data_IF_098903484426
#
_entry.id   IF_098903484426
#
_cell.length_a   1.000
_cell.length_b   1.000
_cell.length_c   1.000
_cell.angle_alpha   90.00
_cell.angle_beta   90.00
_cell.angle_gamma   90.00
#
_symmetry.space_group_name_H-M   'P 1'
#
loop_
_entity.id
_entity.type
_entity.pdbx_description
1 polymer ?
#
# COMPACT_ATOMS: atom_id res chain seq x y z
N UNK A 1 -11.80 -12.01 -8.69
CA UNK A 1 -12.88 -11.44 -9.22
C UNK A 1 -12.12 -9.93 -9.52
N UNK A 2 -12.34 -9.32 -10.56
CA UNK A 2 -11.76 -7.80 -10.85
C UNK A 2 -13.13 -6.93 -10.04
N UNK A 3 -12.35 -5.89 -9.44
CA UNK A 3 -13.14 -5.20 -8.73
C UNK A 3 -14.36 -4.26 -9.25
N UNK A 4 -14.47 -3.90 -10.60
CA UNK A 4 -15.16 -3.64 -10.93
C UNK A 4 -16.79 -4.30 -11.11
N UNK A 5 -16.37 -5.25 -11.68
CA UNK A 5 -17.19 -6.82 -11.82
C UNK A 5 -18.07 -6.98 -10.30
N UNK A 6 -17.23 -6.77 -9.24
CA UNK A 6 -18.13 -6.57 -7.89
C UNK A 6 -19.01 -5.56 -7.47
N UNK A 7 -18.57 -4.62 -8.10
CA UNK A 7 -18.99 -3.66 -7.73
C UNK A 7 -20.48 -3.60 -8.66
N UNK A 8 -20.62 -4.08 -9.72
CA UNK A 8 -21.68 -4.13 -10.93
C UNK A 8 -22.52 -5.54 -9.93
N UNK A 9 -21.98 -6.00 -9.32
CA UNK A 9 -22.86 -7.29 -8.73
C UNK A 9 -23.63 -6.38 -8.07
N UNK A 10 -23.28 -5.56 -7.03
CA UNK A 10 -23.97 -4.72 -5.76
C UNK A 10 -25.03 -4.09 -6.15
N UNK A 11 -24.92 -3.79 -7.74
CA UNK A 11 -25.74 -2.87 -9.04
C UNK A 11 -25.59 -1.33 -8.91
N UNK A 12 -23.80 -1.50 -8.41
CA UNK A 12 -22.96 -0.14 -8.63
C UNK A 12 -22.61 0.31 -10.50
N UNK A 13 -22.00 1.75 -10.27
CA UNK A 13 -21.58 1.58 -11.92
C UNK A 13 -20.01 1.73 -11.62
N UNK A 14 -19.10 2.11 -12.55
CA UNK A 14 -17.68 2.04 -12.76
C UNK A 14 -17.55 2.85 -14.00
N UNK A 15 -17.43 4.19 -14.11
CA UNK A 15 -16.93 4.92 -14.85
C UNK A 15 -15.46 4.81 -15.12
N UNK A 16 -14.96 4.50 -16.64
CA UNK A 16 -13.45 5.27 -17.03
C UNK A 16 -13.79 5.83 -17.77
N UNK A 17 -12.30 6.16 -17.78
CA UNK A 17 -12.03 7.53 -18.83
C UNK A 17 -13.31 8.59 -18.50
N UNK A 18 -12.94 9.15 -17.22
CA UNK A 18 -14.23 10.04 -16.75
C UNK A 18 -12.98 10.75 -15.62
N UNK A 19 -12.40 11.90 -15.98
CA UNK A 19 -11.35 12.38 -15.17
C UNK A 19 -12.57 13.90 -14.46
N UNK A 20 -12.44 13.57 -12.86
CA UNK A 20 -13.55 14.37 -11.81
C UNK A 20 -12.13 15.72 -12.55
N UNK A 21 -13.25 16.85 -13.17
CA UNK A 21 -12.42 17.78 -12.96
C UNK A 21 -12.96 19.34 -11.51
N UNK A 22 -13.75 18.52 -10.91
CA UNK A 22 -14.67 19.76 -10.25
C UNK A 22 -15.69 18.67 -9.21
N UNK A 23 -15.74 19.09 -8.05
CA UNK A 23 -16.99 19.10 -6.99
C UNK A 23 -18.06 19.98 -7.17
N UNK A 24 -18.97 19.97 -7.44
CA UNK A 24 -20.26 20.75 -7.43
C UNK A 24 -20.71 21.06 -5.61
N UNK A 25 -20.80 22.31 -5.84
CA UNK A 25 -20.81 22.60 -4.32
C UNK A 25 -22.44 23.74 -4.45
N UNK A 26 -23.60 23.73 -3.88
CA UNK A 26 -25.08 23.85 -4.04
C UNK A 26 -25.36 24.58 -2.45
N UNK A 27 -25.69 26.07 -2.62
CA UNK A 27 -26.52 25.69 -0.57
C UNK A 27 -25.23 25.79 0.04
N UNK A 28 -24.52 25.57 0.29
CA UNK A 28 -22.97 25.15 1.19
C UNK A 28 -22.60 23.64 1.42
N UNK A 29 -23.36 22.93 0.36
CA UNK A 29 -22.95 21.46 0.52
C UNK A 29 -22.61 20.70 -0.91
N UNK A 30 -21.71 20.11 -0.75
CA UNK A 30 -21.32 19.21 -1.99
C UNK A 30 -22.73 17.72 -2.70
N UNK A 31 -22.62 17.97 -3.86
CA UNK A 31 -24.10 17.80 -4.68
C UNK A 31 -23.67 16.65 -5.91
N UNK A 32 -22.42 17.04 -6.22
CA UNK A 32 -21.85 15.83 -7.39
C UNK A 32 -20.75 16.48 -7.58
N UNK A 33 -20.52 15.69 -9.00
CA UNK A 33 -18.68 16.51 -9.41
C UNK A 33 -19.27 16.68 -11.22
N UNK A 34 -18.36 17.65 -11.42
CA UNK A 34 -18.12 17.34 -12.91
C UNK A 34 -17.03 16.99 -13.53
N UNK A 35 -17.46 15.84 -14.62
CA UNK A 35 -16.60 14.88 -15.04
C UNK A 35 -15.92 15.27 -17.13
N UNK A 36 -14.75 14.82 -17.72
CA UNK A 36 -14.63 15.25 -18.56
C UNK A 36 -13.62 13.66 -18.85
N UNK A 37 -13.59 13.62 -20.17
CA UNK A 37 -13.23 12.21 -20.91
C UNK A 37 -11.35 12.73 -20.86
N UNK A 38 -10.85 11.54 -19.91
CA UNK A 38 -9.95 11.47 -19.51
C UNK A 38 -8.60 11.05 -20.47
N UNK A 39 -9.15 10.47 -21.94
CA UNK A 39 -8.54 10.56 -23.31
C UNK A 39 -8.41 11.92 -23.85
N UNK A 40 -9.00 12.71 -24.36
CA UNK A 40 -9.68 13.82 -24.66
C UNK A 40 -8.31 15.10 -23.76
N UNK A 41 -8.57 14.52 -22.39
CA UNK A 41 -7.50 15.58 -21.57
C UNK A 41 -6.07 15.40 -22.06
N UNK A 42 -5.78 13.79 -22.28
CA UNK A 42 -4.37 13.46 -22.43
C UNK A 42 -3.66 14.37 -23.51
N UNK A 43 -4.85 14.43 -24.57
CA UNK A 43 -4.71 15.38 -26.27
C UNK A 43 -4.36 16.99 -25.71
N UNK A 44 -4.69 17.05 -25.01
CA UNK A 44 -4.23 18.94 -24.90
C UNK A 44 -3.04 19.15 -24.58
N UNK A 45 -2.30 20.03 -25.47
CA UNK A 45 -1.37 21.14 -25.26
C UNK A 45 -1.33 22.10 -24.64
N UNK A 46 -2.47 23.09 -24.18
CA UNK A 46 -3.02 23.79 -23.21
C UNK A 46 -4.02 23.76 -22.63
N UNK A 47 -3.65 24.79 -21.30
CA UNK A 47 -4.81 24.93 -20.63
C UNK A 47 -6.50 25.51 -21.44
N UNK A 48 -6.34 26.48 -22.96
CA UNK A 48 -7.21 26.71 -23.61
C UNK A 48 -7.70 25.56 -24.13
N UNK A 49 -6.73 24.36 -24.92
CA UNK A 49 -7.62 23.32 -24.54
C UNK A 49 -8.57 22.20 -23.89
N UNK A 50 -8.11 22.59 -22.82
CA UNK A 50 -8.63 21.44 -21.76
C UNK A 50 -10.20 22.26 -21.10
N UNK A 51 -9.89 23.43 -21.01
CA UNK A 51 -11.27 24.29 -21.56
C UNK A 51 -12.36 24.49 -22.38
N UNK A 52 -12.08 23.74 -23.36
CA UNK A 52 -13.08 23.35 -24.21
C UNK A 52 -13.36 21.50 -24.54
N UNK A 53 -13.00 21.29 -23.65
CA UNK A 53 -13.72 19.87 -23.29
C UNK A 53 -15.03 19.80 -22.25
N UNK A 54 -15.89 19.52 -23.37
CA UNK A 54 -17.13 18.97 -22.62
C UNK A 54 -16.85 18.43 -21.11
N UNK A 55 -17.37 19.11 -20.14
CA UNK A 55 -17.84 18.99 -19.08
C UNK A 55 -19.17 17.93 -18.89
N UNK A 56 -19.80 16.83 -18.23
CA UNK A 56 -21.19 15.99 -18.03
C UNK A 56 -20.54 16.11 -16.57
N UNK A 57 -21.91 17.01 -15.87
CA UNK A 57 -22.32 17.27 -14.61
C UNK A 57 -23.23 15.18 -14.12
N UNK A 58 -22.57 14.88 -12.87
CA UNK A 58 -22.80 13.46 -12.40
C UNK A 58 -23.81 13.98 -10.88
N UNK A 59 -24.86 14.23 -10.36
CA UNK A 59 -25.44 14.47 -9.71
C UNK A 59 -25.14 13.33 -8.34
N UNK A 60 -25.19 13.66 -6.89
CA UNK A 60 -25.30 12.76 -5.95
C UNK A 60 -25.74 13.07 -4.39
N UNK A 61 -26.29 12.40 -3.90
CA UNK A 61 -26.54 12.99 -2.32
C UNK A 61 -25.13 13.35 -1.37
N UNK A 62 -24.60 12.49 -1.71
CA UNK A 62 -23.39 12.51 -1.57
C UNK A 62 -21.53 12.31 -2.11
N UNK A 63 -20.74 12.57 -1.85
CA UNK A 63 -19.59 12.98 -2.71
C UNK A 63 -18.65 11.66 -1.83
N UNK A 64 -17.89 10.81 -2.45
CA UNK A 64 -16.73 10.58 -1.46
C UNK A 64 -15.61 10.60 -2.20
N UNK A 65 -14.44 11.53 -1.84
CA UNK A 65 -13.23 11.26 -2.05
C UNK A 65 -12.59 10.88 -1.47
N UNK A 66 -11.62 9.54 -3.25
CA UNK A 66 -10.79 8.92 -2.36
C UNK A 66 -9.12 9.09 -3.01
N UNK A 67 -9.18 10.56 -3.86
CA UNK A 67 -7.96 11.00 -3.98
C UNK A 67 -7.31 11.88 -2.49
N UNK A 68 -5.99 12.26 -3.09
CA UNK A 68 -5.46 13.08 -1.70
C UNK A 68 -6.31 13.94 -1.20
N UNK A 69 -5.77 14.58 -0.18
CA UNK A 69 -6.43 15.83 0.03
C UNK A 69 -5.75 16.94 -0.13
N UNK A 70 -4.54 16.81 -0.38
CA UNK A 70 -4.08 17.82 -1.53
C UNK A 70 -4.60 18.07 -2.73
N UNK A 71 -5.18 17.26 -3.98
CA UNK A 71 -5.97 17.40 -4.52
C UNK A 71 -7.26 17.71 -4.53
N UNK A 72 -8.04 17.42 -3.19
CA UNK A 72 -9.73 18.03 -3.10
C UNK A 72 -9.60 19.46 -2.66
N UNK A 73 -8.49 19.87 -2.23
CA UNK A 73 -8.48 21.12 -1.86
C UNK A 73 -7.97 22.33 -2.82
N UNK A 74 -6.80 21.53 -3.52
CA UNK A 74 -5.54 22.32 -4.19
C UNK A 74 -6.54 22.29 -5.82
N UNK A 75 -7.50 21.36 -5.90
CA UNK A 75 -8.17 21.27 -7.37
C UNK A 75 -9.22 21.19 -7.52
N UNK A 76 -10.04 20.15 -6.43
CA UNK A 76 -11.26 19.48 -7.05
C UNK A 76 -12.45 20.47 -6.35
N UNK A 77 -11.94 21.15 -5.41
CA UNK A 77 -13.09 21.88 -5.08
C UNK A 77 -13.33 23.04 -4.91
N UNK A 78 -13.89 23.96 -5.26
CA UNK A 78 -14.29 25.56 -5.47
C UNK A 78 -12.82 26.33 -4.84
N UNK A 79 -12.17 27.05 -5.51
CA UNK A 79 -11.53 27.83 -4.90
C UNK A 79 -11.38 29.08 -3.52
N UNK A 80 -12.87 29.50 -4.17
CA UNK A 80 -13.66 30.59 -3.46
C UNK A 80 -14.02 30.13 -1.95
N UNK A 81 -14.26 28.91 -1.51
CA UNK A 81 -14.41 28.36 -0.79
C UNK A 81 -13.51 28.37 0.83
N UNK A 82 -14.36 28.96 2.25
CA UNK A 82 -13.49 29.37 2.81
C UNK A 82 -12.89 28.40 3.50
N UNK A 83 -13.35 27.28 3.28
CA UNK A 83 -12.81 25.74 4.09
C UNK A 83 -11.33 25.48 3.04
N UNK A 84 -11.10 25.88 1.68
CA UNK A 84 -10.17 25.72 0.78
C UNK A 84 -9.44 26.88 1.32
N UNK A 85 -9.46 28.37 1.61
CA UNK A 85 -8.85 28.89 2.17
C UNK A 85 -7.98 28.58 3.30
N UNK A 86 -8.61 28.05 4.15
CA UNK A 86 -8.04 27.66 5.58
C UNK A 86 -7.81 26.87 5.16
N UNK A 87 -7.86 25.93 3.97
CA UNK A 87 -6.30 24.90 3.70
C UNK A 87 -5.46 25.24 3.68
N UNK A 88 -4.97 26.16 2.99
CA UNK A 88 -3.69 26.95 2.53
C UNK A 88 -3.38 28.01 3.28
N UNK A 89 -3.89 27.88 4.41
CA UNK A 89 -3.25 28.86 6.06
C UNK A 89 -2.69 28.17 6.40
N UNK A 90 -0.89 28.03 6.54
CA UNK A 90 -0.05 27.21 6.95
C UNK A 90 -0.51 27.48 8.81
N UNK A 91 -1.15 28.77 9.46
CA UNK A 91 -1.20 28.59 10.84
C UNK A 91 -2.72 27.74 10.79
N UNK A 92 -3.49 26.90 10.05
CA UNK A 92 -4.41 26.39 10.43
C UNK A 92 -4.25 24.89 9.77
N UNK A 93 -3.34 24.38 9.73
CA UNK A 93 -2.87 22.95 9.43
C UNK A 93 -0.95 22.83 8.83
N UNK A 94 -0.43 21.62 9.45
CA UNK A 94 0.38 21.34 9.40
C UNK A 94 1.00 20.11 8.34
N UNK A 95 -0.01 19.58 7.95
CA UNK A 95 0.18 18.61 7.10
C UNK A 95 0.90 18.98 5.65
N UNK A 96 1.73 18.06 5.57
CA UNK A 96 2.58 17.69 4.19
C UNK A 96 1.92 16.42 3.40
N UNK A 97 2.28 16.84 2.02
CA UNK A 97 1.63 15.75 0.79
C UNK A 97 3.47 14.38 1.29
N UNK A 98 3.09 13.25 1.31
CA UNK A 98 4.23 12.48 1.26
C UNK A 98 4.95 12.57 0.17
N UNK A 99 6.37 12.02 0.18
CA UNK A 99 7.33 12.06 -0.73
C UNK A 99 6.85 10.77 -1.98
N UNK A 100 7.17 10.98 -3.24
CA UNK A 100 6.94 10.05 -4.15
C UNK A 100 8.13 9.17 -4.17
N UNK A 101 7.84 8.07 -4.78
CA UNK A 101 9.13 7.12 -5.60
C UNK A 101 9.42 6.93 -6.92
N UNK A 102 10.63 6.03 -6.84
CA UNK A 102 10.91 5.78 -8.54
C UNK A 102 10.59 4.21 -8.54
N UNK A 103 10.29 4.21 -9.46
CA UNK A 103 9.99 2.41 -10.09
C UNK A 103 10.40 1.70 -11.08
N UNK A 104 11.68 0.92 -10.80
CA UNK A 104 12.05 0.17 -11.84
C UNK A 104 11.48 -0.89 -12.54
N UNK A 105 11.04 -1.32 -13.19
CA UNK A 105 10.26 -2.04 -13.94
C UNK A 105 11.45 -3.10 -14.91
N UNK A 106 11.54 -4.13 -14.80
CA UNK A 106 12.27 -5.08 -15.32
C UNK A 106 11.67 -6.31 -16.29
N UNK A 107 11.89 -6.57 -17.41
CA UNK A 107 11.91 -7.71 -18.17
C UNK A 107 13.26 -8.66 -17.72
N UNK A 108 12.87 -9.93 -17.04
CA UNK A 108 14.23 -10.10 -17.44
C UNK A 108 13.68 -12.00 -18.12
N UNK A 109 14.89 -12.13 -19.29
CA UNK A 109 14.92 -13.34 -19.59
C UNK A 109 14.80 -14.87 -19.19
N UNK A 110 13.80 -15.74 -18.57
CA UNK A 110 14.14 -16.94 -18.40
C UNK A 110 13.01 -17.26 -17.13
N UNK A 111 12.40 -18.21 -16.39
CA UNK A 111 11.77 -18.82 -15.86
C UNK A 111 12.28 -18.69 -14.75
N UNK A 112 11.13 -17.91 -13.80
CA UNK A 112 11.99 -17.57 -12.56
C UNK A 112 12.56 -18.63 -11.56
N UNK A 113 11.86 -19.86 -11.56
CA UNK A 113 12.17 -20.88 -11.33
C UNK A 113 13.54 -21.73 -11.19
N UNK A 114 14.11 -21.39 -12.59
CA UNK A 114 15.40 -21.51 -13.52
C UNK A 114 16.25 -20.85 -13.09
N UNK A 115 15.70 -19.48 -13.29
CA UNK A 115 16.34 -18.31 -12.49
C UNK A 115 16.89 -18.02 -10.93
N UNK A 116 16.21 -19.04 -10.32
CA UNK A 116 16.41 -19.59 -8.86
C UNK A 116 15.58 -17.89 -8.66
N UNK A 117 15.14 -17.50 -8.18
CA UNK A 117 14.57 -16.17 -8.32
C UNK A 117 13.96 -16.39 -6.80
N UNK A 118 14.19 -15.26 -5.39
CA UNK A 118 12.95 -14.77 -4.47
C UNK A 118 12.15 -15.23 -4.77
N UNK A 119 11.13 -16.08 -3.70
CA UNK A 119 9.76 -15.73 -3.72
C UNK A 119 9.24 -14.88 -2.49
N UNK A 120 10.23 -14.22 -1.76
CA UNK A 120 10.10 -12.84 -0.62
C UNK A 120 10.77 -12.23 -1.08
N UNK A 121 10.60 -10.51 -0.75
CA UNK A 121 11.20 -9.70 -1.37
C UNK A 121 12.49 -9.30 -0.55
N UNK A 122 13.58 -8.47 -0.89
CA UNK A 122 14.44 -8.51 -0.82
C UNK A 122 14.67 -6.43 -0.30
N UNK A 123 15.06 -6.62 1.00
CA UNK A 123 15.32 -4.99 1.15
C UNK A 123 16.77 -4.54 1.51
N UNK A 124 17.07 -3.89 0.50
CA UNK A 124 18.91 -3.10 0.19
C UNK A 124 18.36 -2.16 1.49
N UNK A 125 20.19 -2.33 1.80
CA UNK A 125 20.51 -0.69 2.49
C UNK A 125 21.68 -0.34 2.49
N UNK A 126 21.97 1.28 1.91
CA UNK A 126 23.46 1.10 1.27
C UNK A 126 24.29 1.60 2.95
N UNK A 127 23.78 2.05 4.08
CA UNK A 127 24.62 2.44 4.92
C UNK A 127 24.06 2.26 5.89
N UNK A 128 24.58 1.88 7.48
CA UNK A 128 24.13 1.91 8.57
C UNK A 128 23.46 3.35 9.49
N UNK A 129 24.11 4.50 9.17
CA UNK A 129 23.81 5.54 9.26
C UNK A 129 22.63 6.50 8.43
N UNK A 130 21.47 5.68 8.31
CA UNK A 130 20.32 6.08 7.30
C UNK A 130 20.40 7.64 7.44
N UNK A 131 19.95 8.50 8.71
CA UNK A 131 20.05 9.83 7.91
C UNK A 131 20.80 10.42 6.87
N UNK A 132 21.52 10.49 7.67
CA UNK A 132 23.36 11.33 6.67
C UNK A 132 23.07 10.37 4.86
N UNK A 133 22.72 8.73 5.28
CA UNK A 133 22.52 8.33 3.87
C UNK A 133 21.44 9.27 2.74
N UNK A 134 20.17 9.39 3.96
CA UNK A 134 18.78 9.75 3.25
C UNK A 134 18.95 11.73 2.55
N UNK A 135 20.21 12.01 3.35
CA UNK A 135 20.25 13.60 3.38
C UNK A 135 21.54 13.81 2.22
N UNK A 136 22.55 12.90 2.02
CA UNK A 136 23.26 13.20 0.56
C UNK A 136 22.37 12.34 -0.35
N UNK A 137 21.58 11.53 -0.55
CA UNK A 137 21.01 10.95 -1.25
C UNK A 137 19.61 11.89 -1.93
N UNK A 138 19.04 12.68 -1.20
CA UNK A 138 17.76 13.73 -1.45
C UNK A 138 19.15 15.04 -2.08
N UNK A 139 19.80 15.55 -1.50
CA UNK A 139 20.54 16.01 -2.72
C UNK A 139 21.06 16.17 -3.71
N UNK A 140 21.66 14.84 -3.55
CA UNK A 140 22.58 14.57 -4.97
C UNK A 140 21.94 13.36 -5.81
N UNK A 141 20.87 13.05 -6.10
CA UNK A 141 20.50 11.24 -6.47
C UNK A 141 20.87 10.71 -7.83
N UNK A 142 21.66 11.36 -8.81
CA UNK A 142 22.69 10.43 -9.38
C UNK A 142 23.86 10.53 -9.55
N UNK A 143 24.16 11.14 -8.52
CA UNK A 143 25.38 10.70 -8.16
C UNK A 143 25.87 9.98 -6.76
N UNK A 144 24.59 9.88 -5.78
CA UNK A 144 24.77 9.01 -4.64
C UNK A 144 23.44 7.82 -4.66
N UNK A 145 24.15 6.73 -4.20
CA UNK A 145 23.03 6.34 -4.44
C UNK A 145 22.01 5.88 -3.55
N UNK A 146 20.59 5.36 -3.72
CA UNK A 146 19.71 4.91 -3.00
C UNK A 146 19.97 4.68 -1.59
N UNK A 147 19.59 4.99 -0.02
CA UNK A 147 20.25 4.71 0.48
C UNK A 147 18.69 3.18 1.16
N UNK A 148 17.70 3.00 0.57
CA UNK A 148 17.17 1.88 0.86
C UNK A 148 16.05 1.48 -0.28
N UNK A 149 16.45 0.33 -0.91
CA UNK A 149 15.72 -0.29 -2.07
C UNK A 149 15.18 -1.08 -2.06
N UNK A 150 13.66 -1.51 -2.15
CA UNK A 150 12.48 -2.51 -1.93
C UNK A 150 13.31 -3.50 -3.58
N UNK A 151 13.27 -4.52 -3.69
CA UNK A 151 13.19 -5.18 -4.77
C UNK A 151 12.28 -6.48 -4.59
N UNK A 152 11.29 -6.66 -5.92
CA UNK A 152 10.27 -7.87 -5.57
C UNK A 152 9.96 -8.70 -7.25
N UNK A 153 9.84 -10.16 -6.72
CA UNK A 153 9.36 -10.40 -8.01
C UNK A 153 7.98 -11.42 -8.57
N UNK A 154 7.19 -9.80 -8.97
CA UNK A 154 5.49 -10.55 -8.81
C UNK A 154 5.46 -11.70 -9.63
N UNK A 155 6.24 -12.47 -10.60
CA UNK A 155 6.03 -13.27 -10.98
C UNK A 155 6.39 -14.92 -10.12
N UNK A 156 7.17 -14.94 -9.14
CA UNK A 156 7.12 -15.82 -8.13
C UNK A 156 5.50 -16.17 -7.49
N UNK A 157 5.32 -15.11 -7.41
CA UNK A 157 3.58 -15.08 -6.54
C UNK A 157 2.39 -14.95 -7.26
N UNK A 158 2.52 -14.84 -8.46
CA UNK A 158 1.46 -15.70 -9.34
C UNK A 158 1.67 -16.91 -9.91
N UNK A 159 0.60 -17.60 -9.44
CA UNK A 159 0.83 -18.92 -9.78
C UNK A 159 0.37 -19.11 -11.63
N UNK A 160 -0.30 -18.36 -12.02
CA UNK A 160 -0.82 -18.30 -13.35
C UNK A 160 0.46 -17.33 -14.57
N UNK A 161 1.11 -16.83 -14.20
CA UNK A 161 2.29 -15.85 -14.45
C UNK A 161 2.85 -17.15 -15.51
N UNK A 162 3.45 -18.22 -15.23
CA UNK A 162 4.31 -18.87 -16.12
C UNK A 162 3.87 -19.38 -17.42
N UNK A 163 2.23 -19.48 -17.69
CA UNK A 163 1.47 -19.65 -18.55
C UNK A 163 1.65 -18.87 -19.23
N UNK A 164 1.11 -17.42 -18.59
CA UNK A 164 0.77 -16.35 -19.19
C UNK A 164 2.05 -15.64 -20.00
N UNK A 165 3.28 -15.77 -19.64
CA UNK A 165 4.94 -15.46 -20.34
C UNK A 165 5.59 -16.27 -20.13
N UNK A 166 5.74 -17.24 -20.95
CA UNK A 166 6.82 -18.18 -20.43
C UNK A 166 7.88 -18.19 -20.93
N UNK A 167 9.40 -18.18 -20.22
CA UNK A 167 10.23 -18.08 -20.39
C UNK A 167 10.79 -16.22 -20.17
N UNK A 168 9.64 -16.05 -19.51
CA UNK A 168 9.82 -14.12 -19.01
C UNK A 168 9.63 -14.35 -17.52
N UNK A 169 10.25 -13.59 -16.73
CA UNK A 169 10.18 -13.02 -14.98
C UNK A 169 9.97 -11.58 -15.61
N UNK A 170 9.76 -11.21 -14.16
CA UNK A 170 9.60 -9.49 -13.82
C UNK A 170 9.83 -9.48 -12.63
N UNK A 171 10.77 -7.93 -12.29
CA UNK A 171 11.23 -7.27 -11.24
C UNK A 171 10.56 -5.93 -11.51
N UNK A 172 10.41 -5.68 -10.17
CA UNK A 172 9.96 -3.81 -9.55
C UNK A 172 11.15 -3.68 -8.21
N UNK A 173 11.34 -2.76 -8.94
CA UNK A 173 13.02 -2.24 -7.71
C UNK A 173 11.95 -0.75 -7.10
N UNK A 174 12.06 -0.54 -6.18
CA UNK A 174 11.57 1.17 -5.81
C UNK A 174 12.16 1.42 -4.51
N UNK A 175 12.57 2.84 -4.86
CA UNK A 175 13.17 3.60 -3.84
C UNK A 175 12.58 5.43 -3.35
N UNK A 176 13.33 6.04 -2.81
CA UNK A 176 12.36 7.08 -2.53
C UNK A 176 12.65 8.12 -4.04
N UNK A 177 11.52 9.09 -4.49
CA UNK A 177 12.03 9.69 -5.33
C UNK A 177 10.91 11.34 -5.20
N UNK A 178 12.13 12.28 -4.72
CA UNK A 178 11.19 13.84 -4.36
C UNK A 178 10.45 14.17 -6.14
N UNK A 179 9.36 14.54 -6.37
CA UNK A 179 8.79 14.99 -7.26
C UNK A 179 9.45 16.73 -7.82
N UNK A 180 10.09 17.17 -6.79
CA UNK A 180 10.97 18.32 -6.73
C UNK A 180 12.50 18.12 -8.09
N UNK A 181 12.95 16.87 -8.55
CA UNK A 181 13.64 16.17 -9.17
C UNK A 181 13.72 16.22 -10.59
N UNK A 182 11.88 16.28 -10.67
CA UNK A 182 11.36 16.28 -11.77
C UNK A 182 10.34 17.37 -12.38
N UNK A 183 10.45 18.28 -11.24
CA UNK A 183 9.32 19.21 -11.44
C UNK A 183 9.42 20.13 -12.83
N UNK A 184 10.84 20.42 -13.03
CA UNK A 184 11.06 20.91 -14.76
C UNK A 184 10.08 20.50 -15.62
N UNK A 185 9.95 19.11 -15.43
CA UNK A 185 9.57 18.70 -16.63
C UNK A 185 7.89 18.41 -16.41
N UNK A 186 7.13 18.90 -15.45
CA UNK A 186 5.94 18.73 -15.21
C UNK A 186 5.26 19.01 -15.91
N UNK A 187 5.30 20.77 -17.01
CA UNK A 187 4.24 20.82 -18.00
C UNK A 187 4.56 20.48 -19.12
N UNK A 188 5.72 19.49 -19.15
CA UNK A 188 5.93 18.50 -21.17
C UNK A 188 5.19 17.44 -20.95
N UNK A 189 4.23 17.38 -22.09
CA UNK A 189 3.67 15.63 -22.53
C UNK A 189 4.17 14.86 -22.25
N UNK A 190 3.46 13.90 -21.76
CA UNK A 190 4.13 12.47 -21.44
C UNK A 190 4.78 12.12 -22.60
N UNK A 191 5.87 11.39 -22.52
CA UNK A 191 6.54 10.75 -24.13
C UNK A 191 7.69 12.41 -24.84
N UNK A 192 7.37 13.17 -24.43
CA UNK A 192 7.99 14.31 -25.17
C UNK A 192 8.80 15.30 -23.86
N UNK A 193 9.11 14.99 -23.13
CA UNK A 193 10.00 15.45 -21.96
C UNK A 193 11.46 15.82 -22.08
N UNK A 194 12.04 15.77 -23.73
CA UNK A 194 12.98 15.61 -23.90
C UNK A 194 14.45 14.46 -23.62
N UNK A 195 15.61 14.60 -24.30
CA UNK A 195 16.88 14.00 -23.57
C UNK A 195 17.30 14.01 -22.07
N UNK A 196 17.05 15.30 -22.02
CA UNK A 196 17.67 15.26 -20.82
C UNK A 196 17.07 14.53 -19.62
N UNK A 197 15.85 14.33 -19.69
CA UNK A 197 14.81 13.52 -18.55
C UNK A 197 15.34 12.36 -19.12
N UNK A 198 15.46 11.91 -20.27
CA UNK A 198 15.99 10.50 -20.58
C UNK A 198 17.29 10.09 -19.85
N UNK A 199 18.27 11.20 -20.17
CA UNK A 199 19.53 11.11 -19.54
C UNK A 199 19.47 10.95 -17.91
N UNK A 200 18.75 11.99 -17.15
CA UNK A 200 18.50 11.73 -15.79
C UNK A 200 17.99 10.76 -15.13
N UNK A 201 16.90 10.18 -15.88
CA UNK A 201 16.22 8.99 -15.45
C UNK A 201 17.25 7.41 -15.56
N UNK A 202 18.01 7.61 -16.71
CA UNK A 202 19.51 6.68 -16.62
C UNK A 202 20.04 6.38 -15.75
N UNK A 203 20.60 7.76 -15.12
CA UNK A 203 21.53 7.44 -14.05
C UNK A 203 20.65 6.94 -12.71
N UNK A 204 19.41 7.21 -12.42
CA UNK A 204 18.90 7.36 -11.23
C UNK A 204 18.35 5.21 -11.71
N UNK A 205 18.29 4.57 -12.62
CA UNK A 205 18.19 3.32 -13.36
C UNK A 205 19.39 2.68 -12.82
N UNK A 206 20.45 3.01 -13.63
CA UNK A 206 21.80 2.75 -13.25
C UNK A 206 22.17 2.32 -11.53
N UNK A 207 21.70 3.03 -10.55
CA UNK A 207 21.79 2.71 -9.42
C UNK A 207 21.24 1.85 -8.94
N UNK A 208 19.68 1.40 -9.83
CA UNK A 208 18.86 0.73 -9.47
C UNK A 208 19.24 -0.93 -9.61
N UNK A 209 19.54 -0.77 -11.44
CA UNK A 209 20.46 -1.48 -11.61
C UNK A 209 21.30 -2.45 -11.58
N UNK A 210 22.76 -1.48 -10.36
CA UNK A 210 24.12 -2.03 -9.89
C UNK A 210 23.42 -2.76 -8.55
N UNK A 211 22.15 -2.59 -7.91
CA UNK A 211 21.77 -2.70 -6.63
C UNK A 211 21.31 -4.41 -7.25
N UNK A 212 20.73 -4.48 -7.91
CA UNK A 212 19.79 -6.03 -8.56
C UNK A 212 21.07 -6.84 -8.49
N UNK A 213 21.66 -6.42 -9.53
CA UNK A 213 23.03 -7.43 -10.13
C UNK A 213 23.95 -7.59 -8.76
N UNK A 214 23.88 -7.27 -8.05
CA UNK A 214 24.45 -6.74 -6.42
C UNK A 214 23.76 -7.98 -5.33
N UNK A 215 22.49 -7.87 -5.64
CA UNK A 215 21.37 -8.78 -4.84
C UNK A 215 21.38 -10.01 -5.78
N UNK A 216 20.98 -10.28 -6.47
CA UNK A 216 20.42 -11.07 -7.63
C UNK A 216 21.58 -11.29 -8.84
N UNK A 217 22.59 -11.53 -8.54
CA UNK A 217 23.75 -12.09 -9.49
C UNK A 217 23.32 -12.82 -10.63
N UNK A 218 22.32 -13.44 -10.33
CA UNK A 218 22.13 -14.50 -11.57
C UNK A 218 21.21 -14.03 -12.88
N UNK A 219 20.61 -12.58 -12.39
CA UNK A 219 20.06 -12.20 -13.30
C UNK A 219 20.63 -11.08 -14.73
N UNK A 220 22.12 -10.95 -14.14
CA UNK A 220 22.87 -10.19 -14.84
C UNK A 220 23.36 -10.60 -16.36
N UNK A 221 23.32 -9.47 -17.47
CA UNK A 221 22.93 -10.30 -18.75
C UNK A 221 21.78 -10.42 -19.06
N UNK A 222 20.66 -11.10 -18.45
CA UNK A 222 19.34 -11.40 -18.53
C UNK A 222 18.14 -10.16 -18.41
N UNK A 223 17.91 -8.92 -17.73
CA UNK A 223 17.45 -7.71 -17.95
C UNK A 223 17.42 -7.62 -19.57
N UNK A 224 16.17 -8.08 -20.31
CA UNK A 224 16.13 -7.36 -21.65
C UNK A 224 15.52 -6.17 -21.91
N UNK A 225 15.14 -5.66 -21.25
CA UNK A 225 14.21 -4.26 -20.90
C UNK A 225 13.85 -3.97 -19.76
N UNK A 226 13.84 -2.48 -18.99
CA UNK A 226 13.72 -1.95 -18.29
C UNK A 226 13.44 -0.57 -18.09
N UNK A 227 12.31 -0.33 -17.46
CA UNK A 227 11.39 1.46 -17.64
C UNK A 227 11.64 1.94 -16.23
N UNK A 228 11.85 3.64 -16.22
CA UNK A 228 11.77 3.75 -14.71
C UNK A 228 10.68 4.74 -14.48
N UNK A 229 9.49 4.43 -13.74
CA UNK A 229 8.66 5.02 -13.55
C UNK A 229 9.13 6.09 -12.15
N UNK A 230 8.57 7.94 -12.71
CA UNK A 230 8.95 8.36 -12.07
C UNK A 230 7.64 9.36 -11.36
N UNK A 231 7.87 10.03 -9.87
CA UNK A 231 6.90 11.08 -9.60
C UNK A 231 5.74 11.40 -10.90
N UNK A 232 6.29 11.91 -12.14
CA UNK A 232 5.70 12.73 -12.95
C UNK A 232 4.75 11.41 -13.81
N UNK A 233 5.13 10.16 -13.94
CA UNK A 233 4.20 8.97 -14.02
C UNK A 233 3.02 8.93 -13.29
N UNK A 234 3.50 9.20 -11.93
CA UNK A 234 2.54 8.64 -11.13
C UNK A 234 1.29 9.71 -10.99
N UNK A 235 1.62 11.44 -11.39
CA UNK A 235 0.65 12.22 -11.22
C UNK A 235 -0.06 11.98 -12.55
N UNK A 236 0.53 11.34 -13.52
CA UNK A 236 -0.13 11.00 -14.87
C UNK A 236 -1.21 10.01 -15.09
N UNK A 237 -0.64 8.93 -14.43
CA UNK A 237 -1.60 7.47 -14.35
C UNK A 237 -2.24 7.18 -12.91
N UNK A 238 -2.21 7.44 -12.06
CA UNK A 238 -3.01 8.02 -10.77
C UNK A 238 -3.12 9.28 -10.52
N UNK A 239 -3.29 10.22 -11.13
CA UNK A 239 -3.61 11.12 -10.64
C UNK A 239 -3.47 12.07 -9.17
N UNK A 240 -2.22 11.17 -8.55
CA UNK A 240 -1.36 11.60 -7.38
C UNK A 240 -1.15 13.28 -7.29
N UNK A 241 -1.20 13.50 -6.33
CA UNK A 241 -0.67 14.80 -6.11
C UNK A 241 0.33 14.90 -5.80
N UNK A 242 1.62 15.61 -6.80
CA UNK A 242 2.75 15.69 -7.09
C UNK A 242 3.44 14.10 -6.69
N UNK A 243 2.91 13.24 -7.60
CA UNK A 243 3.68 11.95 -7.34
C UNK A 243 3.58 11.44 -5.43
N UNK A 244 2.82 12.15 -4.60
CA UNK A 244 2.89 11.41 -3.29
C UNK A 244 2.50 9.73 -3.45
N UNK A 245 3.37 8.87 -3.14
CA UNK A 245 2.52 7.38 -3.14
C UNK A 245 1.67 7.24 -2.07
N UNK A 246 1.83 8.33 -0.73
CA UNK A 246 0.72 7.61 0.19
C UNK A 246 -0.02 8.94 0.93
N UNK A 247 -0.26 9.66 0.32
CA UNK A 247 -1.28 10.95 0.68
C UNK A 247 -0.64 11.90 1.30
N UNK A 248 -0.78 12.12 2.79
CA UNK A 248 -0.23 13.02 3.48
C UNK A 248 0.74 12.41 4.29
N UNK A 249 1.69 12.92 4.24
CA UNK A 249 3.05 12.62 4.39
C UNK A 249 3.12 12.02 6.01
N UNK A 250 3.52 10.68 6.25
CA UNK A 250 3.56 9.73 7.40
C UNK A 250 4.46 10.65 8.72
N UNK A 251 4.18 11.99 9.15
CA UNK A 251 5.18 12.24 10.44
C UNK A 251 4.54 12.38 11.68
N UNK A 252 4.82 12.60 12.45
CA UNK A 252 3.81 12.39 13.76
C UNK A 252 2.66 14.24 13.78
N UNK A 253 3.23 15.24 13.00
CA UNK A 253 2.12 16.07 12.39
C UNK A 253 1.27 14.98 11.98
N UNK A 254 0.90 14.47 11.17
CA UNK A 254 -0.16 14.40 10.75
C UNK A 254 -1.73 13.74 11.65
N UNK A 255 -0.87 13.71 13.08
CA UNK A 255 -1.54 13.44 13.93
C UNK A 255 -2.08 14.41 15.19
N UNK A 256 -1.65 15.72 15.08
CA UNK A 256 -1.43 16.90 15.87
C UNK A 256 -2.94 17.22 16.06
N UNK A 257 -3.24 17.76 16.84
CA UNK A 257 -5.39 18.25 17.03
C UNK A 257 -5.57 18.72 15.71
N UNK A 258 -4.44 20.05 15.13
CA UNK A 258 -4.69 20.92 14.04
C UNK A 258 -4.86 20.49 12.88
N UNK A 259 -4.68 19.05 12.46
CA UNK A 259 -4.73 17.89 11.65
C UNK A 259 -6.06 17.43 11.27
N UNK A 260 -6.44 17.20 12.59
CA UNK A 260 -7.56 15.76 12.52
C UNK A 260 -8.93 16.14 12.00
N UNK A 261 -9.29 17.85 11.86
CA UNK A 261 -10.04 18.04 10.65
C UNK A 261 -9.98 17.71 9.00
N UNK A 262 -8.63 17.38 8.84
CA UNK A 262 -8.20 17.71 7.35
C UNK A 262 -7.82 16.03 6.74
N UNK A 263 -6.99 15.04 7.83
CA UNK A 263 -6.70 13.76 7.57
C UNK A 263 -7.21 13.06 9.16
N UNK A 264 -6.92 11.73 8.87
CA UNK A 264 -7.42 10.98 10.11
C UNK A 264 -8.66 10.56 10.31
N UNK A 265 -9.50 11.18 9.15
CA UNK A 265 -10.90 10.94 9.30
C UNK A 265 -11.30 10.92 8.49
N UNK A 266 -12.67 10.36 7.94
CA UNK A 266 -13.42 10.37 6.86
C UNK A 266 -14.68 11.23 6.41
N UNK A 267 -14.63 12.74 7.36
CA UNK A 267 -15.24 13.64 7.77
C UNK A 267 -14.91 14.47 7.14
N UNK A 268 -15.17 15.91 6.45
CA UNK A 268 -15.39 16.98 6.26
C UNK A 268 -15.95 18.21 6.53
N UNK A 269 -16.08 19.59 6.73
CA UNK A 269 -16.58 20.29 7.46
C UNK A 269 -17.74 20.92 6.04
N UNK A 270 -17.51 20.36 4.81
CA UNK A 270 -18.26 20.65 3.90
C UNK A 270 -19.23 19.62 4.30
N UNK A 271 -20.99 19.91 4.21
CA UNK A 271 -21.95 18.59 4.32
C UNK A 271 -21.83 17.95 2.82
N UNK A 272 -22.11 16.76 3.15
CA UNK A 272 -22.02 15.90 1.61
C UNK A 272 -21.05 15.70 1.46
N UNK A 273 -19.94 16.09 1.28
CA UNK A 273 -18.60 15.87 1.02
C UNK A 273 -17.83 14.80 2.29
N UNK A 274 -17.03 13.58 1.93
CA UNK A 274 -16.50 12.63 3.07
C UNK A 274 -15.18 12.15 2.01
N UNK A 275 -14.31 11.47 2.79
CA UNK A 275 -13.12 10.78 2.58
C UNK A 275 -12.86 9.48 2.90
N UNK A 276 -12.37 8.85 1.55
CA UNK A 276 -11.80 7.61 2.00
C UNK A 276 -10.51 7.19 1.69
N UNK A 277 -9.93 6.18 1.35
CA UNK A 277 -8.74 5.70 1.05
C UNK A 277 -7.48 6.69 2.70
N UNK A 278 -6.26 6.22 2.04
CA UNK A 278 -5.02 6.94 2.86
C UNK A 278 -5.37 7.97 3.90
N UNK A 279 -5.61 9.14 3.25
CA UNK A 279 -5.74 10.32 4.01
C UNK A 279 -7.15 10.30 5.42
N UNK A 280 -7.93 9.68 4.56
CA UNK A 280 -9.24 9.10 5.93
C UNK A 280 -8.42 8.50 7.00
N UNK A 281 -7.72 7.78 7.01
CA UNK A 281 -7.02 7.05 8.37
C UNK A 281 -5.59 6.64 8.46
N UNK A 282 -4.75 5.90 7.46
CA UNK A 282 -3.36 6.21 7.17
C UNK A 282 -2.96 5.58 6.08
N UNK A 283 -1.67 6.04 6.00
CA UNK A 283 -0.73 5.57 4.82
C UNK A 283 -0.94 3.52 4.93
N UNK A 284 -0.66 3.78 3.67
CA UNK A 284 -0.33 2.19 3.14
C UNK A 284 -1.44 1.57 2.48
N UNK A 285 -1.20 0.27 1.77
CA UNK A 285 -2.31 -0.26 1.12
C UNK A 285 -3.48 -0.54 2.38
N UNK A 286 -2.99 -1.36 3.47
CA UNK A 286 -4.28 -1.76 5.00
C UNK A 286 -4.39 -0.49 5.09
N UNK A 287 -4.26 1.00 5.30
CA UNK A 287 -4.60 2.00 5.51
C UNK A 287 -5.18 2.74 4.81
N UNK A 288 -5.34 2.63 3.65
CA UNK A 288 -6.22 2.65 2.76
C UNK A 288 -7.63 1.78 2.48
N UNK A 289 -7.22 0.77 2.36
CA UNK A 289 -8.37 0.03 2.96
C UNK A 289 -9.40 0.32 3.65
N UNK A 290 -8.84 0.39 5.02
CA UNK A 290 -9.93 0.79 6.14
C UNK A 290 -10.34 1.98 6.02
N UNK A 291 -9.73 2.99 5.42
CA UNK A 291 -10.13 4.29 5.08
C UNK A 291 -11.03 3.96 4.32
N UNK A 292 -11.37 3.47 3.25
CA UNK A 292 -12.18 3.25 2.28
C UNK A 292 -13.78 2.42 3.57
N UNK A 293 -13.25 1.92 4.64
CA UNK A 293 -14.33 1.32 5.63
C UNK A 293 -14.92 2.60 6.34
N UNK A 294 -14.40 3.27 7.06
CA UNK A 294 -14.79 4.32 7.46
C UNK A 294 -15.51 5.49 7.13
N UNK A 295 -14.64 5.64 5.25
CA UNK A 295 -15.74 6.35 4.55
C UNK A 295 -16.72 5.91 4.37
N UNK A 296 -17.21 4.58 4.17
CA UNK A 296 -18.39 4.38 4.08
C UNK A 296 -19.30 4.52 5.50
N UNK A 297 -18.72 4.06 6.44
CA UNK A 297 -19.45 3.65 7.61
C UNK A 297 -19.88 5.78 7.74
N UNK A 298 -19.42 6.19 7.59
CA UNK A 298 -19.17 7.70 7.68
C UNK A 298 -20.51 8.28 6.77
N UNK A 299 -20.81 7.66 5.69
CA UNK A 299 -22.00 7.99 4.74
C UNK A 299 -22.83 7.62 5.03
N UNK A 300 -22.94 6.24 5.60
CA UNK A 300 -24.26 5.14 5.94
C UNK A 300 -24.87 5.10 7.22
N UNK A 301 -24.25 5.89 8.12
CA UNK A 301 -24.07 5.83 9.59
C UNK A 301 -23.08 4.39 10.28
N UNK A 302 -23.74 4.74 11.41
CA UNK A 302 -22.69 3.49 12.15
C UNK A 302 -23.55 1.55 12.20
N UNK A 303 -24.52 1.84 11.56
CA UNK A 303 -25.05 1.14 11.22
C UNK A 303 -24.34 -0.30 10.47
N UNK A 304 -23.36 -0.18 9.85
CA UNK A 304 -22.40 -1.34 9.06
C UNK A 304 -21.22 -1.98 9.84
N UNK A 305 -20.55 -1.76 11.07
CA UNK A 305 -19.88 -2.45 11.40
C UNK A 305 -20.14 -4.24 11.95
N UNK A 306 -21.39 -4.02 12.92
CA UNK A 306 -21.93 -5.11 13.22
C UNK A 306 -22.71 -5.78 12.62
N UNK A 307 -23.46 -5.60 11.36
CA UNK A 307 -24.72 -6.47 11.23
C UNK A 307 -24.31 -7.55 9.54
N UNK A 308 -23.39 -8.04 10.18
CA UNK A 308 -22.24 -9.35 9.16
C UNK A 308 -22.15 -10.47 10.41
N UNK A 309 -22.51 -10.37 12.01
CA UNK A 309 -22.22 -11.21 12.47
C UNK A 309 -22.99 -12.15 13.24
N UNK A 310 -23.70 -12.88 12.68
CA UNK A 310 -24.34 -14.39 12.85
C UNK A 310 -23.19 -15.17 12.95
N UNK A 311 -23.91 -16.64 14.00
CA UNK A 311 -22.75 -16.92 15.04
C UNK A 311 -21.62 -17.53 14.51
N UNK A 312 -20.37 -18.03 14.30
CA UNK A 312 -19.63 -19.14 14.79
C UNK A 312 -18.59 -18.62 15.20
N UNK A 313 -18.02 -20.06 16.63
CA UNK A 313 -16.99 -20.06 17.17
C UNK A 313 -16.08 -18.80 16.93
N UNK A 314 -15.71 -18.16 17.70
CA UNK A 314 -14.12 -16.99 17.22
C UNK A 314 -12.92 -17.59 17.76
N UNK A 315 -11.98 -17.23 17.33
CA UNK A 315 -10.30 -17.46 17.36
C UNK A 315 -10.35 -17.51 18.22
N UNK A 316 -9.75 -18.81 19.08
CA UNK A 316 -9.04 -19.59 20.20
C UNK A 316 -7.84 -18.91 20.72
N UNK A 317 -7.71 -18.14 21.52
CA UNK A 317 -6.18 -17.40 21.82
C UNK A 317 -5.85 -18.60 22.57
N UNK A 318 -6.06 -19.49 23.18
CA UNK A 318 -5.73 -20.34 24.37
C UNK A 318 -5.05 -21.53 23.56
N UNK A 319 -5.86 -22.29 22.56
CA UNK A 319 -5.61 -23.23 21.67
C UNK A 319 -4.45 -22.66 20.96
N UNK A 320 -4.06 -21.14 20.09
CA UNK A 320 -3.28 -21.30 19.79
C UNK A 320 -2.18 -21.39 20.37
N UNK A 321 -2.22 -20.38 21.69
CA UNK A 321 -1.48 -20.15 22.80
C UNK A 321 -0.45 -21.05 23.00
N UNK A 322 -1.42 -22.48 23.19
CA UNK A 322 -0.82 -24.11 23.29
C UNK A 322 0.28 -24.34 22.66
N UNK A 323 -0.09 -24.41 21.23
CA UNK A 323 0.22 -24.89 20.20
C UNK A 323 2.00 -23.58 19.99
N UNK A 324 1.31 -22.56 19.93
CA UNK A 324 2.50 -21.92 19.74
C UNK A 324 3.68 -22.09 21.12
N UNK A 325 3.49 -22.34 22.56
CA UNK A 325 4.51 -23.23 23.42
C UNK A 325 4.75 -23.95 23.03
N UNK A 326 4.29 -25.05 22.68
CA UNK A 326 4.53 -26.16 22.29
C UNK A 326 5.68 -25.99 20.88
N UNK A 327 6.02 -25.30 20.00
CA UNK A 327 6.50 -25.20 18.74
C UNK A 327 7.67 -24.71 19.27
N UNK A 328 7.29 -23.48 20.22
CA UNK A 328 8.96 -22.81 20.62
C UNK A 328 9.59 -23.63 21.80
N UNK A 329 8.69 -24.69 22.07
CA UNK A 329 9.29 -25.15 22.86
C UNK A 329 10.57 -26.72 22.46
N UNK A 330 9.92 -26.98 21.29
CA UNK A 330 10.23 -27.85 20.72
C UNK A 330 11.91 -27.60 20.16
N UNK A 331 11.84 -26.28 20.20
CA UNK A 331 13.45 -25.98 18.99
C UNK A 331 14.05 -25.04 19.82
N UNK A 332 13.45 -24.23 21.33
CA UNK A 332 14.49 -23.95 21.44
C UNK A 332 14.80 -23.73 23.05
N UNK A 333 13.98 -24.94 23.75
CA UNK A 333 14.26 -25.05 25.55
C UNK A 333 15.97 -25.35 25.69
N UNK A 334 16.25 -26.38 24.95
CA UNK A 334 18.00 -26.87 25.55
C UNK A 334 18.78 -26.00 24.42
N UNK A 335 18.63 -24.81 24.12
CA UNK A 335 19.44 -24.02 23.01
C UNK A 335 20.22 -23.32 23.34
N UNK A 336 21.49 -22.37 23.53
CA UNK A 336 21.83 -21.28 22.70
C UNK A 336 22.29 -21.08 21.91
N UNK A 337 22.22 -19.65 21.73
CA UNK A 337 21.94 -18.59 20.80
C UNK A 337 23.05 -18.84 19.88
N UNK A 338 22.79 -18.93 18.58
CA UNK A 338 23.81 -18.99 17.24
C UNK A 338 23.14 -18.36 16.17
N UNK A 339 24.00 -17.14 16.29
CA UNK A 339 23.50 -16.38 14.70
C UNK A 339 22.99 -17.57 13.34
N UNK A 340 23.75 -17.81 13.54
CA UNK A 340 23.97 -18.83 12.08
C UNK A 340 22.10 -20.07 11.97
N UNK A 341 22.08 -20.21 13.21
CA UNK A 341 20.73 -21.27 13.58
C UNK A 341 19.76 -20.45 13.70
N UNK A 342 19.38 -18.86 13.70
CA UNK A 342 18.66 -18.41 13.71
C UNK A 342 17.30 -18.42 12.44
N UNK A 343 17.66 -18.35 10.88
CA UNK A 343 16.73 -19.00 10.36
C UNK A 343 16.36 -20.30 10.40
N UNK A 344 16.76 -21.10 10.77
CA UNK A 344 16.65 -22.61 11.21
C UNK A 344 15.84 -23.01 11.72
N UNK A 345 16.08 -22.13 13.32
CA UNK A 345 14.59 -21.89 13.96
C UNK A 345 14.07 -21.40 14.17
N UNK A 346 13.71 -20.15 13.44
CA UNK A 346 12.40 -19.40 12.95
C UNK A 346 11.55 -20.38 12.07
N UNK A 347 12.09 -21.11 10.88
CA UNK A 347 11.32 -22.18 9.81
C UNK A 347 10.88 -22.87 10.80
N UNK A 348 11.24 -23.85 11.90
CA UNK A 348 11.35 -24.59 12.56
C UNK A 348 10.01 -24.31 13.44
N UNK A 349 10.05 -23.40 14.10
CA UNK A 349 8.92 -22.87 14.84
C UNK A 349 7.90 -22.38 13.72
N UNK A 350 7.81 -22.07 12.99
CA UNK A 350 6.67 -21.55 12.17
C UNK A 350 6.38 -22.93 11.27
N UNK A 351 6.68 -23.93 11.16
CA UNK A 351 6.88 -25.00 10.62
C UNK A 351 6.01 -25.89 11.68
N UNK A 352 6.41 -25.78 13.08
CA UNK A 352 5.42 -26.65 13.49
C UNK A 352 4.40 -26.36 14.37
N UNK A 353 4.34 -24.44 14.38
CA UNK A 353 3.33 -23.77 14.80
C UNK A 353 1.84 -24.26 13.39
N UNK A 354 2.34 -23.80 12.39
CA UNK A 354 1.35 -24.52 11.16
C UNK A 354 0.99 -25.58 11.42
N UNK A 355 1.80 -26.21 11.25
CA UNK A 355 1.16 -27.92 11.48
C UNK A 355 -0.07 -28.29 12.80
N UNK A 356 0.64 -27.57 14.08
CA UNK A 356 0.04 -27.94 15.19
C UNK A 356 -1.41 -27.02 15.25
N UNK A 357 -1.55 -26.09 14.56
CA UNK A 357 -2.84 -25.13 14.02
C UNK A 357 -3.65 -25.88 13.02
N UNK A 358 -2.84 -26.36 12.08
CA UNK A 358 -3.52 -27.27 11.25
C UNK A 358 -3.97 -28.37 11.78
N UNK A 359 -3.77 -28.56 12.62
CA UNK A 359 -3.99 -30.17 13.57
C UNK A 359 -5.28 -30.06 14.60
N UNK A 360 -5.86 -28.36 14.98
CA UNK A 360 -6.94 -28.27 15.81
C UNK A 360 -8.16 -27.95 14.29
N UNK A 361 -7.95 -27.76 13.18
CA UNK A 361 -8.83 -28.06 12.22
C UNK A 361 -9.99 -26.87 11.94
N UNK A 362 -9.59 -25.77 12.19
CA UNK A 362 -10.57 -24.41 12.60
C UNK A 362 -10.40 -23.89 11.11
N UNK A 363 -11.49 -23.07 10.70
CA UNK A 363 -11.58 -22.65 9.58
C UNK A 363 -10.92 -21.51 9.42
N UNK A 364 -9.53 -21.26 9.53
CA UNK A 364 -8.50 -20.13 9.57
C UNK A 364 -7.41 -20.55 8.38
N UNK A 365 -7.22 -19.20 7.92
CA UNK A 365 -5.81 -18.91 7.14
C UNK A 365 -4.92 -18.41 8.41
N UNK A 366 -3.86 -19.45 8.41
CA UNK A 366 -3.01 -18.26 9.32
C UNK A 366 -1.42 -17.89 8.93
N UNK A 367 -1.04 -16.58 9.91
CA UNK A 367 0.25 -15.92 9.31
C UNK A 367 0.61 -15.95 10.61
N UNK A 368 2.46 -16.26 10.40
CA UNK A 368 3.33 -16.25 11.56
C UNK A 368 4.30 -15.54 11.75
N UNK A 369 4.82 -15.11 12.54
CA UNK A 369 5.77 -14.17 12.68
C UNK A 369 6.44 -14.41 13.64
N UNK A 370 8.10 -14.73 13.82
CA UNK A 370 8.86 -15.08 14.87
C UNK A 370 10.21 -14.10 14.69
N UNK A 371 10.29 -13.54 15.65
CA UNK A 371 11.18 -12.75 16.49
C UNK A 371 12.16 -13.68 17.46
N UNK A 372 13.60 -13.78 16.90
CA UNK A 372 14.23 -14.31 18.07
C UNK A 372 15.50 -12.66 18.12
N UNK A 373 16.00 -12.82 19.32
CA UNK A 373 16.77 -11.21 19.77
C UNK A 373 17.54 -12.16 20.92
N UNK A 374 18.90 -12.09 20.44
CA UNK A 374 20.21 -12.21 21.79
C UNK A 374 19.45 -11.37 22.65
N UNK A 375 20.09 -12.11 23.91
CA UNK A 375 20.23 -11.42 25.05
C UNK A 375 21.46 -10.33 25.34
N UNK A 376 21.18 -9.50 24.90
CA UNK A 376 22.88 -8.58 25.41
C UNK A 376 22.61 -7.25 25.98
N UNK A 377 21.37 -6.78 26.42
CA UNK A 377 21.07 -5.78 27.68
C UNK A 377 19.80 -4.99 27.02
N UNK A 378 19.96 -5.14 25.84
CA UNK A 378 18.97 -4.20 24.93
C UNK A 378 17.37 -4.91 24.86
N UNK A 379 16.31 -4.19 25.04
CA UNK A 379 14.79 -4.41 25.54
C UNK A 379 14.24 -4.44 24.00
N UNK A 380 12.96 -5.71 24.17
CA UNK A 380 12.56 -6.08 23.03
C UNK A 380 10.94 -5.61 23.13
N UNK A 381 10.22 -5.07 22.53
CA UNK A 381 8.95 -4.52 22.49
C UNK A 381 8.26 -5.10 20.90
N UNK A 382 7.12 -5.64 21.20
CA UNK A 382 6.71 -5.90 19.72
C UNK A 382 5.13 -6.03 20.31
N UNK A 383 3.86 -4.96 19.25
CA UNK A 383 3.01 -4.64 19.32
C UNK A 383 2.17 -5.42 17.69
N UNK A 384 1.24 -5.98 17.81
CA UNK A 384 0.16 -6.75 16.72
C UNK A 384 -1.68 -6.23 16.59
N UNK A 385 -2.11 -6.32 16.11
CA UNK A 385 -3.39 -5.72 15.96
C UNK A 385 -3.81 -6.89 14.67
N UNK A 386 -5.09 -7.58 15.08
CA UNK A 386 -6.47 -7.85 14.07
C UNK A 386 -7.15 -7.10 14.09
N UNK A 387 -7.86 -6.72 12.47
CA UNK A 387 -8.90 -5.62 12.26
C UNK A 387 -9.76 -6.23 10.92
N UNK A 388 -9.45 -7.19 10.86
CA UNK A 388 -10.03 -7.56 9.28
C UNK A 388 -11.45 -8.01 9.61
N UNK A 389 -11.75 -8.80 10.49
CA UNK A 389 -13.32 -9.52 10.64
C UNK A 389 -13.00 -9.05 12.39
N UNK A 390 -13.03 -8.10 13.23
CA UNK A 390 -12.93 -8.27 14.61
C UNK A 390 -13.68 -8.96 15.55
N UNK A 391 -14.65 -9.62 14.99
CA UNK A 391 -15.41 -10.71 15.22
C UNK A 391 -15.01 -11.92 15.19
N UNK A 392 -14.27 -12.58 14.32
CA UNK A 392 -14.10 -13.93 14.07
C UNK A 392 -12.63 -14.42 13.76
N UNK A 393 -11.68 -12.82 13.43
CA UNK A 393 -10.13 -12.90 13.23
C UNK A 393 -9.62 -12.81 14.81
N UNK A 394 -8.19 -13.56 15.02
CA UNK A 394 -7.77 -13.01 16.39
C UNK A 394 -6.31 -13.21 16.03
N UNK A 395 -5.60 -12.54 17.19
CA UNK A 395 -4.23 -13.08 17.47
C UNK A 395 -3.94 -13.19 18.58
N UNK A 396 -2.73 -14.17 18.40
CA UNK A 396 -2.15 -15.08 19.92
C UNK A 396 -0.48 -14.29 19.71
N UNK A 397 -0.17 -13.61 20.48
CA UNK A 397 0.94 -13.00 20.84
C UNK A 397 2.09 -14.03 21.73
N UNK A 398 2.50 -14.99 21.48
CA UNK A 398 3.58 -15.65 22.91
C UNK A 398 4.56 -14.86 23.10
N UNK A 399 5.39 -14.31 23.96
CA UNK A 399 6.29 -13.82 24.32
C UNK A 399 6.77 -15.15 25.35
N UNK A 400 9.00 -15.38 24.89
CA UNK A 400 9.18 -16.67 25.45
C UNK A 400 10.98 -16.24 25.92
N UNK A 401 11.06 -16.91 26.54
CA UNK A 401 12.89 -16.61 26.71
C UNK A 401 13.60 -17.66 27.55
N UNK A 402 14.85 -17.22 27.37
CA UNK A 402 16.24 -18.37 28.19
C UNK A 402 17.33 -17.50 28.94
N UNK A 403 17.79 -17.90 29.09
CA UNK A 403 18.85 -17.04 29.71
C UNK A 403 19.81 -16.30 28.64
N UNK A 404 19.80 -16.63 27.05
CA UNK A 404 20.46 -16.34 26.19
C UNK A 404 20.22 -15.35 25.07
N UNK A 405 18.13 -15.61 24.85
CA UNK A 405 17.61 -15.25 24.07
C UNK A 405 16.06 -14.57 24.42
N UNK A 406 15.61 -13.71 23.96
CA UNK A 406 14.20 -13.63 23.59
C UNK A 406 13.34 -14.02 22.10
N UNK A 407 11.94 -14.62 22.99
CA UNK A 407 11.34 -15.17 21.28
C UNK A 407 9.85 -14.55 21.33
N UNK A 408 9.47 -14.22 20.36
CA UNK A 408 8.10 -13.52 20.39
C UNK A 408 7.61 -14.28 19.00
N UNK A 409 6.47 -15.01 19.41
CA UNK A 409 6.03 -15.20 18.31
C UNK A 409 4.19 -15.00 18.19
N UNK A 410 4.04 -14.48 17.09
CA UNK A 410 2.46 -13.78 16.57
C UNK A 410 1.81 -14.58 15.75
N UNK A 411 0.81 -15.18 16.13
CA UNK A 411 0.19 -15.82 15.09
C UNK A 411 -1.37 -14.75 14.45
N UNK A 412 -1.58 -14.61 13.73
CA UNK A 412 -3.01 -13.93 12.78
C UNK A 412 -3.68 -15.15 12.48
N UNK A 413 -5.18 -15.24 12.74
CA UNK A 413 -5.81 -15.88 12.30
C UNK A 413 -6.71 -15.31 11.49
N UNK A 414 -7.27 -15.16 10.48
CA UNK A 414 -8.07 -14.69 9.76
C UNK A 414 -9.02 -15.87 9.30
N UNK A 415 -10.12 -15.81 9.88
CA UNK A 415 -11.79 -16.29 9.00
C UNK A 415 -11.74 -16.67 7.53
N UNK A 416 -12.02 -18.02 7.64
CA UNK A 416 -11.85 -18.14 6.36
C UNK A 416 -14.02 -18.14 6.04
N UNK A 417 -13.83 -16.85 5.81
CA UNK A 417 -15.86 -17.02 5.87
C UNK A 417 -16.24 -18.30 4.82
N UNK A 418 -16.83 -19.17 4.95
CA UNK A 418 -17.95 -20.50 4.23
C UNK A 418 -19.05 -20.82 4.14
N UNK A 419 -19.27 -19.09 3.59
CA UNK A 419 -20.96 -18.69 3.50
C UNK A 419 -21.32 -18.33 1.93
N UNK A 420 -20.20 -19.29 1.45
CA UNK A 420 -20.24 -19.39 -0.02
C UNK A 420 -20.62 -20.63 -0.85
N UNK A 421 -21.39 -21.44 0.31
CA UNK A 421 -21.53 -22.82 -0.82
C UNK A 421 -23.40 -23.30 -0.06
N UNK A 422 -24.26 -22.34 0.67
CA UNK A 422 -25.41 -22.75 0.03
C UNK A 422 -26.03 -21.78 -0.21
N UNK A 423 -25.90 -20.79 -1.04
CA UNK A 423 -25.95 -19.91 -2.44
C UNK A 423 -25.96 -20.54 -3.39
N UNK A 424 -25.12 -21.26 -3.30
CA UNK A 424 -25.07 -22.42 -4.62
C UNK A 424 -26.18 -23.17 -4.54
N UNK A 425 -26.81 -23.97 -3.65
CA UNK A 425 -27.81 -25.23 -3.22
C UNK A 425 -29.10 -23.74 -4.38
N UNK A 426 -29.54 -23.06 -3.29
CA UNK A 426 -31.15 -22.20 -3.66
C UNK A 426 -30.51 -21.86 -5.11
N UNK A 427 -29.23 -21.42 -6.01
CA UNK A 427 -29.32 -21.07 -7.54
C UNK A 427 -29.74 -22.46 -8.39
N UNK A 428 -29.57 -23.63 -8.06
CA UNK A 428 -30.14 -24.76 -8.51
C UNK A 428 -31.63 -25.05 -8.48
N UNK A 429 -32.19 -24.30 -7.57
CA UNK A 429 -33.82 -24.69 -7.84
C UNK A 429 -35.01 -23.57 -7.93
N UNK A 430 -34.29 -22.36 -8.67
CA UNK A 430 -35.49 -21.47 -9.33
C UNK A 430 -35.24 -21.19 -11.00
#
# INVERSE_FOLDING_TARGET
>A
MRNTSLVRSYGGEVFVDATVRQIIVEGGRAVGVRVCNTSALAMCTSEEDKVKIPLTEIRARNVVCATSIFNLYEKLLPQDLPIVQRFHDPAQRTVRQSNGHVFLFCKIKGDAKELGLPTHNLWYFHKYDLDTAFDDYFANPTEVRPPTVYIGFPCTKDATWKKRFPNVSNCILISDGLYQWFEKWADLPQGHRGQDYEDFKAKLSKHLLDILYECVPQVEGKVEHHELGTPLSEVTFLASFHGGSYGTKCTTSMFDPINHQWTTTPHTELPGLYLAGSDAFLPSVVGAMYGGCLGACAVLGPHSMTDVAEAHEGFSIDDTEAVIKSAIGSVLTDTHFKPAKINDWSNSIISAALRGLQSVNRPYKYAISVIIMQKNGAGLISAASTYWDATKDGLCKVAWENGAMHCIVTVYGTSVNIDYQEAERLSAAV
#
